data_IF_620267097237
#
_entry.id   IF_620267097237
#
_cell.length_a   1.000
_cell.length_b   1.000
_cell.length_c   1.000
_cell.angle_alpha   90.00
_cell.angle_beta   90.00
_cell.angle_gamma   90.00
#
_symmetry.space_group_name_H-M   'P 1'
#
loop_
_entity.id
_entity.type
_entity.pdbx_description
1 polymer ?
#
# COMPACT_ATOMS: atom_id res chain seq x y z
N UNK A 1 26.30 -55.54 18.46
CA UNK A 1 27.73 -54.68 17.77
C UNK A 1 26.72 -53.71 17.43
N UNK A 2 26.39 -52.89 17.80
CA UNK A 2 26.73 -51.59 18.02
C UNK A 2 26.91 -50.50 16.91
N UNK A 3 26.64 -49.22 16.86
CA UNK A 3 26.30 -48.54 17.88
C UNK A 3 25.40 -47.57 17.56
N UNK A 4 24.83 -46.61 18.68
CA UNK A 4 24.39 -45.20 18.65
C UNK A 4 24.59 -44.01 17.83
N UNK A 5 23.86 -43.21 17.92
CA UNK A 5 24.47 -41.31 17.94
C UNK A 5 24.05 -40.91 16.66
N UNK A 6 23.57 -39.86 16.02
CA UNK A 6 22.63 -39.02 17.08
C UNK A 6 21.72 -37.83 16.55
N UNK A 7 20.85 -37.56 17.51
CA UNK A 7 20.33 -35.94 17.49
C UNK A 7 21.35 -35.21 17.21
N UNK A 8 20.95 -34.40 15.89
CA UNK A 8 21.13 -32.64 15.98
C UNK A 8 19.93 -32.68 15.08
N UNK A 9 18.99 -31.74 15.82
CA UNK A 9 18.45 -30.89 14.89
C UNK A 9 19.28 -29.22 14.76
N UNK A 10 19.26 -28.40 14.05
CA UNK A 10 19.08 -27.09 14.74
C UNK A 10 17.81 -26.73 14.53
N UNK A 11 17.49 -26.32 15.61
CA UNK A 11 17.00 -24.86 16.31
C UNK A 11 16.13 -24.02 14.90
N UNK A 12 15.37 -24.02 15.15
CA UNK A 12 14.70 -22.36 15.86
C UNK A 12 15.79 -21.64 15.35
N UNK A 13 15.35 -21.28 13.89
CA UNK A 13 15.79 -19.86 12.82
C UNK A 13 13.61 -19.83 13.30
N UNK A 14 13.84 -19.02 14.37
CA UNK A 14 12.15 -18.02 14.43
C UNK A 14 12.09 -17.54 13.09
N UNK A 15 10.99 -17.67 12.77
CA UNK A 15 10.67 -16.53 11.30
C UNK A 15 11.05 -14.95 11.60
N UNK A 16 12.47 -15.04 11.16
CA UNK A 16 12.74 -13.16 10.87
C UNK A 16 12.23 -12.96 9.56
N UNK A 17 11.13 -13.93 9.14
CA UNK A 17 10.62 -13.39 8.03
C UNK A 17 10.05 -11.55 8.06
N UNK A 18 11.03 -10.15 7.93
CA UNK A 18 10.60 -9.35 7.96
C UNK A 18 9.44 -9.71 7.01
N UNK A 19 8.57 -8.89 7.43
CA UNK A 19 7.10 -9.23 6.12
C UNK A 19 7.41 -8.29 5.27
N UNK A 20 7.99 -8.89 4.00
CA UNK A 20 8.51 -7.68 3.17
C UNK A 20 6.90 -6.79 2.80
N UNK A 21 7.44 -5.41 3.10
CA UNK A 21 6.27 -4.59 3.57
C UNK A 21 5.83 -4.22 2.00
N UNK A 22 4.60 -4.87 1.38
CA UNK A 22 4.55 -4.37 0.27
C UNK A 22 3.86 -2.95 -0.22
N UNK A 23 4.91 -2.71 -1.18
CA UNK A 23 4.10 -1.24 -1.55
C UNK A 23 3.26 -1.48 -2.68
N UNK A 24 2.39 -0.92 -2.22
CA UNK A 24 0.52 -1.06 -2.88
C UNK A 24 0.63 0.40 -3.51
N UNK A 25 0.53 0.80 -4.75
CA UNK A 25 0.05 1.79 -5.41
C UNK A 25 -0.70 1.82 -6.48
N UNK A 26 -1.81 2.57 -6.18
CA UNK A 26 -3.10 2.73 -7.51
C UNK A 26 -3.12 4.45 -8.04
N UNK A 27 -3.66 4.60 -9.15
CA UNK A 27 -3.84 5.79 -10.15
C UNK A 27 -5.34 5.18 -9.61
N UNK A 28 -6.05 6.73 -9.86
CA UNK A 28 -7.39 6.99 -10.02
C UNK A 28 -7.54 8.01 -10.71
N UNK A 29 -7.89 8.47 -12.07
CA UNK A 29 -8.18 9.55 -12.82
C UNK A 29 -10.03 9.48 -12.96
N UNK A 30 -10.37 10.89 -12.53
CA UNK A 30 -11.75 11.20 -13.46
C UNK A 30 -11.87 12.28 -14.15
N UNK A 31 -12.51 11.95 -15.29
CA UNK A 31 -12.11 13.03 -16.64
C UNK A 31 -13.64 13.59 -17.18
N UNK A 32 -14.35 14.72 -17.37
CA UNK A 32 -15.48 14.82 -17.66
C UNK A 32 -15.10 15.89 -18.33
N UNK A 33 -15.28 16.19 -20.21
CA UNK A 33 -14.74 16.75 -20.64
C UNK A 33 -16.10 18.12 -20.55
N UNK A 34 -17.25 17.88 -20.32
CA UNK A 34 -18.11 18.46 -20.74
C UNK A 34 -18.53 19.34 -19.49
N UNK A 35 -18.03 18.79 -18.24
CA UNK A 35 -17.60 19.59 -17.05
C UNK A 35 -16.27 20.50 -16.76
N UNK A 36 -15.18 20.34 -17.35
CA UNK A 36 -13.70 20.71 -17.19
C UNK A 36 -13.45 20.18 -16.18
N UNK A 37 -13.71 18.73 -16.40
CA UNK A 37 -13.14 17.95 -14.80
C UNK A 37 -12.06 17.11 -15.59
N UNK A 38 -11.07 17.35 -14.71
CA UNK A 38 -9.80 16.62 -15.29
C UNK A 38 -8.87 16.60 -14.26
N UNK A 39 -9.42 15.45 -12.91
CA UNK A 39 -8.51 15.22 -11.48
C UNK A 39 -7.83 13.88 -11.46
N UNK A 40 -6.59 13.80 -10.58
CA UNK A 40 -5.74 12.75 -10.37
C UNK A 40 -6.40 12.19 -8.62
N UNK A 41 -5.97 11.40 -8.59
CA UNK A 41 -6.31 11.00 -7.37
C UNK A 41 -4.82 9.69 -7.02
N UNK A 42 -4.17 9.74 -6.16
CA UNK A 42 -3.59 8.33 -5.75
C UNK A 42 -3.10 7.97 -4.51
N UNK A 43 -3.32 6.61 -4.65
CA UNK A 43 -3.44 5.70 -3.36
C UNK A 43 -1.76 5.22 -2.66
N UNK A 44 -0.99 5.71 -2.06
CA UNK A 44 0.42 4.54 -2.36
C UNK A 44 0.06 3.71 -0.63
N UNK A 45 0.32 2.86 -0.29
CA UNK A 45 0.91 2.14 1.17
C UNK A 45 2.54 2.28 1.45
N UNK A 46 3.38 3.03 1.90
CA UNK A 46 4.63 2.66 2.01
C UNK A 46 4.84 2.54 3.50
N UNK A 47 6.01 2.21 3.21
CA UNK A 47 6.76 1.44 5.15
C UNK A 47 7.58 2.99 5.50
N UNK A 48 6.88 2.91 6.79
CA UNK A 48 8.00 4.32 7.40
C UNK A 48 8.92 3.30 8.34
N UNK A 49 9.90 4.48 9.62
CA UNK A 49 10.55 4.48 9.65
C UNK A 49 10.30 4.25 11.38
N UNK A 50 9.52 4.50 11.92
CA UNK A 50 8.32 4.34 13.16
C UNK A 50 7.57 3.93 13.09
N UNK A 51 6.33 3.85 12.30
CA UNK A 51 4.73 2.64 12.22
C UNK A 51 5.32 1.73 11.28
N UNK A 52 4.17 1.06 11.34
CA UNK A 52 4.66 -0.30 10.47
C UNK A 52 4.17 -0.14 9.08
N UNK A 53 2.95 0.80 8.65
CA UNK A 53 2.92 1.08 7.51
C UNK A 53 1.84 2.84 7.27
N UNK A 54 2.56 3.62 6.22
CA UNK A 54 1.31 5.11 6.29
C UNK A 54 1.06 4.71 4.68
N UNK A 55 -0.60 5.47 4.96
CA UNK A 55 -0.98 5.65 3.81
C UNK A 55 -0.86 6.92 3.06
N UNK A 56 -0.39 7.05 2.03
CA UNK A 56 0.48 8.36 1.21
C UNK A 56 -0.81 8.77 0.18
N UNK A 57 -1.92 9.80 0.03
CA UNK A 57 -2.88 10.10 -0.52
C UNK A 57 -2.27 11.16 -1.48
N UNK A 58 -2.40 11.31 -2.60
CA UNK A 58 -1.76 12.42 -3.53
C UNK A 58 -3.12 12.66 -4.42
N UNK A 59 -3.24 14.11 -4.90
CA UNK A 59 -4.81 14.51 -5.56
C UNK A 59 -4.41 16.10 -6.03
N UNK A 60 -5.01 16.16 -7.37
CA UNK A 60 -4.56 17.31 -7.61
C UNK A 60 -5.84 17.02 -9.69
N UNK A 61 -5.28 18.47 -10.40
CA UNK A 61 -5.89 18.13 -12.05
C UNK A 61 -4.39 18.11 -12.63
N UNK A 62 -5.02 17.18 -13.65
CA UNK A 62 -3.85 16.30 -14.31
C UNK A 62 -3.02 17.45 -14.99
N UNK A 63 -1.90 17.43 -15.01
CA UNK A 63 -0.89 18.19 -15.13
C UNK A 63 -0.56 19.44 -14.63
N UNK A 64 -0.96 19.11 -13.53
CA UNK A 64 -0.64 20.10 -12.14
C UNK A 64 -0.15 19.34 -11.19
N UNK A 65 0.91 20.77 -10.17
CA UNK A 65 0.67 19.95 -8.66
C UNK A 65 -0.48 20.16 -8.03
N UNK A 66 -0.39 19.11 -7.02
CA UNK A 66 -1.24 18.74 -6.41
C UNK A 66 -1.39 18.72 -4.87
N UNK A 67 -2.36 18.89 -3.89
CA UNK A 67 -2.14 17.83 -2.69
C UNK A 67 -1.22 17.19 -2.58
N UNK A 68 -0.65 16.64 -0.84
CA UNK A 68 -1.05 15.27 -0.80
C UNK A 68 -1.20 15.30 0.61
N UNK A 69 -1.87 14.01 1.27
CA UNK A 69 -2.31 13.92 3.14
C UNK A 69 -0.94 12.61 3.06
N UNK A 70 -0.18 12.27 4.41
CA UNK A 70 0.12 11.38 5.42
C UNK A 70 -0.75 10.74 5.85
N UNK A 71 -1.18 9.34 6.59
CA UNK A 71 -1.88 9.19 6.96
C UNK A 71 -1.01 7.82 7.68
N UNK A 72 -0.33 7.54 8.89
CA UNK A 72 0.21 6.50 9.48
C UNK A 72 -0.63 5.28 10.07
N UNK A 73 -0.63 4.28 10.67
CA UNK A 73 -1.32 2.97 10.76
C UNK A 73 -0.07 2.42 11.89
N UNK A 74 -0.33 1.84 12.68
CA UNK A 74 0.47 1.08 13.45
C UNK A 74 0.69 -0.21 13.40
N UNK A 75 -0.23 -1.22 12.00
CA UNK A 75 -0.45 -1.97 11.46
C UNK A 75 -0.28 -2.12 10.04
N UNK A 76 0.15 -3.15 8.96
CA UNK A 76 -0.04 -3.17 7.67
C UNK A 76 -1.53 -3.32 7.26
N UNK A 77 -2.42 -3.99 8.34
CA UNK A 77 -3.81 -4.46 7.65
C UNK A 77 -4.75 -3.43 8.30
N UNK A 78 -4.29 -2.44 8.99
CA UNK A 78 -5.11 -1.27 9.43
C UNK A 78 -4.64 -0.30 8.49
N UNK A 79 -3.68 0.10 7.48
CA UNK A 79 -3.13 0.33 6.22
C UNK A 79 -3.57 0.29 4.95
N UNK A 80 -3.59 -1.07 4.70
CA UNK A 80 -4.50 -1.72 3.83
C UNK A 80 -6.01 -1.37 3.86
N UNK A 81 -7.02 -1.57 4.96
CA UNK A 81 -8.58 -1.35 5.36
C UNK A 81 -8.66 0.22 4.78
N UNK A 82 -7.66 0.96 5.03
CA UNK A 82 -7.69 2.84 5.27
C UNK A 82 -7.53 3.26 3.62
N UNK A 83 -7.15 2.13 2.86
CA UNK A 83 -6.57 2.52 1.03
C UNK A 83 -7.64 1.60 0.52
N UNK A 84 -8.83 0.59 0.96
CA UNK A 84 -9.66 0.60 0.31
C UNK A 84 -10.91 1.18 1.16
N UNK A 85 -10.87 1.81 2.14
CA UNK A 85 -11.81 2.82 2.47
C UNK A 85 -12.17 3.60 1.79
N UNK A 86 -10.77 4.53 1.30
CA UNK A 86 -10.57 5.37 0.38
C UNK A 86 -10.72 5.20 -1.02
N UNK A 87 -10.47 4.00 -1.55
CA UNK A 87 -10.51 3.46 -3.17
C UNK A 87 -12.31 3.69 -2.97
N UNK A 88 -12.81 2.53 -2.63
CA UNK A 88 -14.41 2.66 -2.55
C UNK A 88 -15.15 3.77 -2.42
N UNK A 89 -14.62 4.68 -1.78
CA UNK A 89 -15.08 5.95 -1.38
C UNK A 89 -15.15 7.09 -2.84
N UNK A 90 -13.67 6.74 -3.61
CA UNK A 90 -13.71 7.88 -4.64
C UNK A 90 -14.30 6.44 -5.94
N UNK A 91 -14.50 5.19 -6.03
CA UNK A 91 -15.03 4.61 -7.41
C UNK A 91 -16.15 4.99 -7.21
N UNK A 92 -17.16 5.40 -6.08
CA UNK A 92 -18.32 6.02 -5.78
C UNK A 92 -18.62 7.82 -6.52
N UNK A 93 -17.17 8.24 -6.48
CA UNK A 93 -17.54 9.50 -6.78
C UNK A 93 -16.89 9.25 -8.57
N UNK A 94 -17.32 8.49 -9.03
CA UNK A 94 -17.15 8.34 -10.59
C UNK A 94 -15.36 8.42 -10.97
N UNK A 95 -14.13 8.23 -10.02
CA UNK A 95 -13.00 8.02 -10.38
C UNK A 95 -12.87 6.64 -11.16
N UNK A 96 -12.03 6.25 -11.98
CA UNK A 96 -11.77 5.41 -12.47
C UNK A 96 -10.21 4.88 -12.04
N UNK A 97 -10.01 3.39 -11.41
CA UNK A 97 -8.62 2.98 -11.49
C UNK A 97 -8.24 2.66 -12.84
N UNK A 98 -6.80 3.64 -12.88
CA UNK A 98 -6.27 3.83 -14.45
C UNK A 98 -5.06 3.03 -14.06
N UNK A 99 -4.40 2.73 -12.92
CA UNK A 99 -3.08 1.90 -12.62
C UNK A 99 -3.33 1.27 -11.31
N UNK A 100 -2.46 0.28 -11.46
CA UNK A 100 -2.35 -0.28 -10.19
C UNK A 100 -0.49 -0.80 -10.09
N UNK A 101 0.05 -0.80 -9.08
CA UNK A 101 1.25 -1.59 -9.22
C UNK A 101 1.88 -1.93 -7.49
N UNK A 102 2.10 -2.97 -7.17
CA UNK A 102 2.52 -3.75 -6.34
C UNK A 102 3.69 -3.98 -5.90
N UNK A 103 4.72 -3.59 -5.76
CA UNK A 103 6.08 -3.74 -5.18
C UNK A 103 6.32 -4.12 -3.98
N UNK A 104 7.49 -5.82 -4.31
CA UNK A 104 8.17 -5.77 -2.47
C UNK A 104 8.44 -4.30 -2.41
N UNK A 105 8.59 -4.15 -1.54
CA UNK A 105 9.64 -2.68 -1.02
C UNK A 105 11.26 -3.17 -1.00
#
# INVERSE_FOLDING_TARGET
MEICGGRLGPSSAVDFAMPEPSIQYLVLERTDAAHNIARYYVLSLEPTLFAEMALVRRWGRIGRAGGHRVEFHETQAGATEALQTWLKRKLRRSYRLTGASKRPA
#
